data_IF_835587533479
#
_entry.id   IF_835587533479
#
_cell.length_a   1.000
_cell.length_b   1.000
_cell.length_c   1.000
_cell.angle_alpha   90.00
_cell.angle_beta   90.00
_cell.angle_gamma   90.00
#
_symmetry.space_group_name_H-M   'P 1'
#
loop_
_entity.id
_entity.type
_entity.pdbx_description
1 polymer ?
#
# COMPACT_ATOMS: atom_id res chain seq x y z
N UNK A 1 -3.71 -6.43 -17.84
CA UNK A 1 -2.51 -5.89 -19.35
C UNK A 1 -2.20 -5.20 -18.92
N UNK A 2 -0.52 -5.36 -18.81
CA UNK A 2 0.56 -4.35 -18.69
C UNK A 2 0.98 -3.79 -20.12
N UNK A 3 1.29 -2.94 -20.15
CA UNK A 3 1.82 -2.18 -21.21
C UNK A 3 2.93 -1.39 -21.16
N UNK A 4 4.37 -1.83 -21.34
CA UNK A 4 5.56 -1.05 -21.11
C UNK A 4 5.40 0.51 -22.29
N UNK A 5 5.80 1.56 -21.87
CA UNK A 5 6.09 2.65 -22.63
C UNK A 5 7.12 3.55 -22.98
N UNK A 6 8.45 2.75 -22.04
CA UNK A 6 9.95 2.69 -22.48
C UNK A 6 10.26 1.62 -22.67
N UNK A 7 12.04 1.24 -23.26
CA UNK A 7 12.93 0.46 -23.33
C UNK A 7 13.44 0.05 -21.97
N UNK A 8 13.43 -0.70 -21.20
CA UNK A 8 14.62 -0.95 -20.32
C UNK A 8 15.79 -0.12 -20.16
N UNK A 9 15.97 0.08 -19.12
CA UNK A 9 17.21 1.29 -18.63
C UNK A 9 17.67 0.45 -17.46
N UNK A 10 19.06 0.23 -17.55
CA UNK A 10 19.49 0.17 -16.09
C UNK A 10 19.69 0.78 -15.35
N UNK A 11 19.16 0.80 -14.48
CA UNK A 11 19.34 1.50 -12.69
C UNK A 11 19.52 1.04 -11.58
N UNK A 12 20.01 1.19 -11.12
CA UNK A 12 20.40 0.50 -9.71
C UNK A 12 19.35 0.55 -8.58
N UNK A 13 18.70 -0.34 -8.40
CA UNK A 13 17.41 0.02 -7.03
C UNK A 13 18.34 -0.34 -5.36
N UNK A 14 17.75 -0.25 -4.84
CA UNK A 14 17.77 0.06 -3.67
C UNK A 14 16.89 -0.31 -2.28
N UNK A 15 16.30 -1.94 -2.41
CA UNK A 15 15.85 -2.43 -1.27
C UNK A 15 16.29 -2.62 -0.06
N UNK A 16 15.76 -2.49 1.16
CA UNK A 16 16.23 -2.10 2.12
C UNK A 16 14.88 -2.94 3.36
N UNK A 17 15.73 -2.49 4.72
CA UNK A 17 14.74 -3.07 6.13
C UNK A 17 14.63 -1.90 6.40
N UNK A 18 13.19 -1.89 7.69
CA UNK A 18 12.89 -0.12 8.33
C UNK A 18 13.58 -0.71 9.49
N UNK A 19 12.71 -0.07 10.50
CA UNK A 19 13.52 -0.04 11.74
C UNK A 19 13.14 -1.69 12.52
N UNK A 20 13.61 -1.77 14.05
CA UNK A 20 13.34 -3.09 14.74
C UNK A 20 13.43 -4.11 14.54
N UNK A 21 12.24 -5.10 14.39
CA UNK A 21 11.75 -6.19 14.35
C UNK A 21 12.17 -6.19 13.10
N UNK A 22 11.85 -5.31 12.24
CA UNK A 22 11.93 -5.41 10.48
C UNK A 22 13.09 -5.86 10.10
N UNK A 23 14.14 -4.73 10.76
CA UNK A 23 15.56 -5.23 10.41
C UNK A 23 15.90 -6.43 10.80
N UNK A 24 15.70 -7.14 11.79
CA UNK A 24 16.01 -8.84 12.22
C UNK A 24 15.43 -9.48 10.79
N UNK A 25 14.35 -9.60 10.60
CA UNK A 25 13.40 -10.45 10.10
C UNK A 25 13.95 -10.01 8.42
N UNK A 26 13.94 -9.18 7.97
CA UNK A 26 14.60 -9.20 6.81
C UNK A 26 16.27 -9.43 6.66
N UNK A 27 16.90 -9.33 7.07
CA UNK A 27 18.89 -9.49 7.45
C UNK A 27 18.61 -11.01 7.67
N UNK A 28 17.77 -12.02 8.21
CA UNK A 28 17.68 -13.98 8.08
C UNK A 28 16.88 -13.84 6.90
N UNK A 29 16.14 -12.97 6.01
CA UNK A 29 15.87 -13.31 4.90
C UNK A 29 17.05 -12.75 3.99
N UNK A 30 18.70 -13.92 3.86
CA UNK A 30 19.91 -14.21 3.43
C UNK A 30 19.60 -14.47 2.09
N UNK A 31 18.91 -14.15 1.40
CA UNK A 31 18.54 -14.65 -0.26
C UNK A 31 17.91 -13.23 -0.35
N UNK A 32 18.29 -12.27 -0.83
CA UNK A 32 17.92 -11.07 -2.18
C UNK A 32 17.49 -11.34 -2.86
N UNK A 33 16.90 -10.72 -3.82
CA UNK A 33 15.71 -10.62 -5.06
C UNK A 33 16.35 -11.53 -6.23
N UNK A 34 17.89 -11.05 -6.03
CA UNK A 34 18.79 -12.36 -6.90
C UNK A 34 19.25 -13.52 -6.33
N UNK A 35 19.18 -13.83 -5.38
CA UNK A 35 20.06 -14.87 -4.78
C UNK A 35 21.13 -15.02 -4.55
N UNK A 36 22.26 -13.99 -4.62
CA UNK A 36 23.48 -13.90 -4.53
C UNK A 36 24.00 -12.70 -3.71
N UNK A 37 22.86 -11.89 -3.46
CA UNK A 37 24.10 -10.07 -3.01
C UNK A 37 24.16 -10.43 -1.34
N UNK A 38 25.27 -9.63 -1.26
CA UNK A 38 25.14 -9.16 0.42
C UNK A 38 24.58 -7.72 0.74
N UNK A 39 24.16 -7.83 1.77
CA UNK A 39 23.72 -6.58 2.37
C UNK A 39 24.61 -5.77 2.66
N UNK A 40 24.56 -4.37 2.21
CA UNK A 40 25.40 -2.87 2.50
C UNK A 40 24.79 -2.27 3.24
N UNK A 41 25.55 -0.98 4.44
CA UNK A 41 24.49 -0.09 5.14
C UNK A 41 25.10 1.15 4.76
N UNK A 42 23.73 1.69 4.40
CA UNK A 42 23.31 3.23 3.88
C UNK A 42 22.93 3.92 4.85
N UNK A 43 23.92 5.24 5.02
CA UNK A 43 22.96 6.20 5.78
C UNK A 43 22.12 6.74 4.80
N UNK A 44 20.63 6.74 5.89
CA UNK A 44 19.86 7.93 5.11
C UNK A 44 19.14 8.91 6.70
N UNK A 45 19.53 10.00 6.16
CA UNK A 45 19.46 11.14 7.17
C UNK A 45 20.75 10.78 8.08
N UNK A 46 19.80 10.39 9.73
CA UNK A 46 20.11 10.61 11.03
C UNK A 46 20.25 8.66 10.66
N UNK A 47 20.18 7.77 10.26
CA UNK A 47 20.04 6.33 10.34
C UNK A 47 20.52 5.63 9.66
N UNK A 48 21.39 4.27 9.81
CA UNK A 48 21.94 3.69 8.91
C UNK A 48 20.77 2.02 8.39
N UNK A 49 20.66 1.66 7.18
CA UNK A 49 19.76 1.49 6.64
C UNK A 49 20.58 -0.07 6.19
N UNK A 50 20.12 -1.29 6.27
CA UNK A 50 20.37 -2.30 5.72
C UNK A 50 20.49 -2.46 4.45
N UNK A 51 20.90 -2.23 3.21
CA UNK A 51 20.17 -2.02 1.52
C UNK A 51 21.02 -3.27 0.56
N UNK A 52 20.02 -3.73 -0.07
CA UNK A 52 20.81 -4.37 -1.23
C UNK A 52 20.56 -3.82 -2.83
N UNK A 53 21.61 -3.40 -3.13
CA UNK A 53 21.62 -2.77 -4.81
C UNK A 53 21.40 -4.18 -5.74
N UNK A 54 19.86 -3.73 -6.60
CA UNK A 54 19.70 -4.38 -7.77
C UNK A 54 19.95 -3.97 -8.92
N UNK A 55 20.67 -4.78 -9.78
CA UNK A 55 20.83 -4.39 -11.54
C UNK A 55 19.12 -4.85 -12.32
N UNK A 56 18.74 -3.43 -13.03
CA UNK A 56 17.35 -3.70 -13.56
C UNK A 56 16.59 -3.26 -12.86
N UNK A 57 15.64 -2.40 -14.09
CA UNK A 57 14.21 -1.25 -14.64
C UNK A 57 13.52 -1.41 -15.13
N UNK A 58 12.02 -1.46 -15.65
CA UNK A 58 11.33 -0.70 -16.67
C UNK A 58 11.20 0.61 -15.81
N UNK A 59 11.81 1.80 -17.22
CA UNK A 59 11.06 3.28 -16.19
C UNK A 59 9.44 3.26 -16.54
N UNK A 60 8.75 3.08 -17.39
CA UNK A 60 7.44 3.31 -17.56
C UNK A 60 6.41 2.33 -18.06
N UNK A 61 5.01 1.91 -17.38
CA UNK A 61 3.93 1.36 -18.16
C UNK A 61 3.11 1.47 -17.18
N UNK A 62 1.81 0.89 -17.87
CA UNK A 62 0.54 0.87 -17.64
C UNK A 62 -0.08 -0.39 -17.57
N UNK A 63 -0.66 -0.26 -15.79
CA UNK A 63 -1.22 -1.66 -15.64
C UNK A 63 -2.79 -1.40 -15.72
N UNK A 64 -3.36 -2.60 -16.49
CA UNK A 64 -4.75 -2.05 -16.95
C UNK A 64 -5.53 -3.65 -15.88
N UNK A 65 -6.35 -2.92 -15.27
CA UNK A 65 -7.02 -3.84 -14.22
C UNK A 65 -8.74 -3.57 -14.54
N UNK A 66 -9.12 -4.57 -14.37
CA UNK A 66 -10.98 -4.76 -14.39
C UNK A 66 -11.22 -4.59 -15.74
N UNK A 67 -12.35 -3.95 -16.18
CA UNK A 67 -12.94 -3.36 -17.53
C UNK A 67 -12.26 -2.42 -17.73
N UNK A 68 -11.29 -2.14 -17.88
CA UNK A 68 -9.99 -0.96 -18.73
C UNK A 68 -9.90 -0.12 -17.72
N UNK A 69 -9.39 -0.10 -16.41
CA UNK A 69 -8.98 0.70 -15.72
C UNK A 69 -7.51 0.68 -15.71
N UNK A 70 -6.84 2.22 -16.43
CA UNK A 70 -5.53 2.30 -16.31
C UNK A 70 -4.89 3.17 -15.70
N UNK A 71 -4.30 2.29 -15.00
CA UNK A 71 -2.93 2.94 -13.98
C UNK A 71 -1.60 3.43 -14.26
N UNK A 72 -1.11 4.35 -14.08
CA UNK A 72 0.12 4.35 -14.85
C UNK A 72 1.29 3.83 -13.48
N UNK A 73 2.41 3.20 -13.95
CA UNK A 73 3.84 2.82 -12.76
C UNK A 73 4.62 3.26 -13.27
N UNK A 74 5.29 3.64 -12.39
CA UNK A 74 6.70 4.29 -12.52
C UNK A 74 7.60 3.77 -11.94
N UNK A 75 8.84 3.01 -12.33
CA UNK A 75 10.23 2.61 -12.13
C UNK A 75 10.21 0.85 -11.39
N UNK A 76 9.61 0.31 -12.09
CA UNK A 76 9.44 -1.03 -11.84
C UNK A 76 10.27 -2.29 -12.52
N UNK A 77 10.39 -3.05 -12.38
CA UNK A 77 10.21 -4.34 -13.33
C UNK A 77 9.28 -4.97 -13.22
N UNK A 78 9.03 -6.00 -14.58
CA UNK A 78 8.04 -6.94 -15.09
C UNK A 78 7.26 -7.41 -13.61
N UNK A 79 8.16 -7.69 -12.70
CA UNK A 79 7.82 -8.52 -11.98
C UNK A 79 7.21 -7.22 -10.12
N UNK A 80 7.43 -6.80 -10.30
CA UNK A 80 6.70 -5.45 -9.33
C UNK A 80 5.38 -4.86 -10.07
N UNK A 81 5.58 -4.89 -11.58
CA UNK A 81 3.94 -4.57 -11.83
C UNK A 81 3.23 -5.87 -12.09
N UNK A 82 3.64 -6.84 -12.20
CA UNK A 82 2.74 -8.29 -12.29
C UNK A 82 2.35 -8.19 -10.36
N UNK A 83 2.98 -7.87 -9.74
CA UNK A 83 1.96 -7.73 -7.86
C UNK A 83 1.68 -6.82 -7.69
N UNK A 84 1.75 -5.50 -8.52
CA UNK A 84 0.66 -4.40 -8.44
C UNK A 84 -0.67 -4.88 -9.14
N UNK A 85 -0.58 -5.23 -10.13
CA UNK A 85 -1.99 -6.09 -10.89
C UNK A 85 -2.38 -6.82 -10.17
N UNK A 86 -1.83 -8.00 -9.66
CA UNK A 86 -2.55 -8.82 -8.89
C UNK A 86 -3.28 -7.90 -7.59
N UNK A 87 -2.95 -7.30 -6.89
CA UNK A 87 -2.98 -6.40 -5.96
C UNK A 87 -4.37 -5.40 -6.58
N UNK A 88 -3.69 -4.92 -7.48
CA UNK A 88 -5.40 -3.83 -8.06
C UNK A 88 -6.46 -4.76 -8.32
N UNK A 89 -6.43 -6.04 -8.53
CA UNK A 89 -7.17 -6.81 -9.17
C UNK A 89 -7.96 -7.31 -8.18
N UNK A 90 -7.36 -7.49 -6.63
CA UNK A 90 -8.27 -7.45 -5.30
C UNK A 90 -8.86 -5.93 -5.05
N UNK A 91 -9.00 -4.90 -4.96
CA UNK A 91 -9.32 -3.62 -5.10
C UNK A 91 -10.62 -2.87 -5.81
N UNK A 92 -11.86 -2.74 -5.78
CA UNK A 92 -13.21 -2.65 -6.57
C UNK A 92 -12.92 -1.13 -7.21
N UNK A 93 -13.82 -1.70 -8.22
CA UNK A 93 -13.21 -0.66 -9.65
C UNK A 93 -13.68 1.09 -9.13
N UNK A 94 -14.61 1.59 -8.94
CA UNK A 94 -14.80 2.80 -8.29
C UNK A 94 -13.95 3.29 -6.99
N UNK A 95 -12.78 2.38 -6.64
CA UNK A 95 -12.00 3.12 -5.71
C UNK A 95 -11.31 3.06 -6.46
N UNK A 96 -10.42 2.56 -7.46
CA UNK A 96 -9.63 2.85 -8.33
C UNK A 96 -9.57 4.07 -9.05
N UNK A 97 -10.55 3.99 -9.19
CA UNK A 97 -11.56 5.79 -9.85
C UNK A 97 -11.35 6.77 -9.32
N UNK A 98 -11.35 6.72 -8.47
CA UNK A 98 -11.11 7.49 -7.74
C UNK A 98 -9.92 7.63 -7.26
N UNK A 99 -9.28 6.81 -7.01
CA UNK A 99 -8.10 6.72 -6.34
C UNK A 99 -6.84 7.69 -8.28
N UNK A 100 -7.25 7.07 -9.14
CA UNK A 100 -6.98 7.56 -10.33
C UNK A 100 -6.87 9.28 -10.22
N UNK A 101 -8.05 9.87 -10.24
CA UNK A 101 -8.88 11.04 -10.57
C UNK A 101 -7.85 11.81 -9.23
N UNK A 102 -7.79 11.12 -8.09
CA UNK A 102 -6.84 12.21 -6.80
C UNK A 102 -5.45 11.71 -7.04
N UNK A 103 -4.92 11.07 -7.97
CA UNK A 103 -3.83 10.99 -7.77
C UNK A 103 -3.38 10.32 -9.17
N UNK A 104 -3.94 10.99 -10.22
CA UNK A 104 -3.12 11.41 -11.57
C UNK A 104 -1.85 10.23 -12.29
N UNK A 105 -1.05 10.47 -11.55
CA UNK A 105 0.03 10.04 -11.92
C UNK A 105 0.44 8.40 -11.30
N UNK A 106 -0.30 8.08 -10.25
CA UNK A 106 -0.57 6.43 -10.45
C UNK A 106 0.38 6.50 -9.25
N UNK A 107 1.29 5.22 -9.32
CA UNK A 107 2.02 4.74 -8.31
C UNK A 107 3.86 5.00 -9.02
N UNK A 108 4.39 5.26 -7.89
CA UNK A 108 5.60 5.43 -8.18
C UNK A 108 6.62 4.65 -7.15
N UNK A 109 7.01 3.91 -7.80
CA UNK A 109 8.05 2.95 -7.16
C UNK A 109 9.72 3.78 -6.94
N UNK A 110 9.87 3.69 -5.39
CA UNK A 110 11.14 4.29 -4.82
C UNK A 110 12.07 3.65 -3.73
N UNK A 111 13.10 4.02 -3.86
CA UNK A 111 14.35 3.18 -2.83
C UNK A 111 13.50 3.14 -1.54
N UNK A 112 13.62 4.48 -1.13
CA UNK A 112 12.57 4.76 -0.08
C UNK A 112 11.32 5.71 -0.15
N UNK A 113 10.64 5.92 1.15
CA UNK A 113 8.85 6.80 1.43
C UNK A 113 9.62 7.24 2.63
N UNK A 114 9.37 8.99 2.79
CA UNK A 114 8.92 9.85 3.72
C UNK A 114 10.22 10.90 4.29
N UNK A 115 10.32 11.27 4.78
CA UNK A 115 11.23 12.57 4.78
C UNK A 115 11.98 12.70 6.33
N UNK A 116 13.25 13.04 6.19
CA UNK A 116 14.30 13.09 7.09
C UNK A 116 14.32 11.98 7.87
N UNK A 117 14.56 11.73 9.37
CA UNK A 117 14.56 10.51 10.36
C UNK A 117 13.58 9.81 10.08
N UNK A 118 12.20 10.00 9.47
CA UNK A 118 10.74 9.29 9.20
C UNK A 118 11.25 8.74 7.71
N UNK A 119 12.62 8.46 6.62
CA UNK A 119 12.86 8.12 5.59
C UNK A 119 13.06 6.34 6.07
N UNK A 120 12.27 5.25 5.61
CA UNK A 120 12.05 3.83 5.37
C UNK A 120 12.64 3.04 3.45
N UNK A 121 13.13 2.49 3.56
CA UNK A 121 13.12 1.72 2.78
C UNK A 121 12.11 0.51 2.94
N UNK A 122 11.07 0.08 3.51
CA UNK A 122 9.94 -0.61 3.94
C UNK A 122 8.49 0.38 4.23
N UNK A 123 8.18 0.12 2.90
CA UNK A 123 6.55 1.36 3.18
C UNK A 123 6.14 1.69 1.79
N UNK A 124 5.35 2.33 2.02
CA UNK A 124 5.07 3.81 1.19
C UNK A 124 4.16 5.02 1.92
N UNK A 125 4.26 5.91 0.84
CA UNK A 125 3.80 6.96 1.38
C UNK A 125 3.30 7.43 0.41
N UNK A 126 1.98 8.43 1.04
CA UNK A 126 1.05 9.38 0.09
C UNK A 126 1.23 10.59 0.43
N UNK A 127 2.03 11.71 -0.71
CA UNK A 127 2.74 12.74 -0.61
C UNK A 127 1.46 13.57 -0.35
N UNK A 128 1.76 14.79 0.01
CA UNK A 128 0.57 15.92 0.27
C UNK A 128 1.65 17.10 -1.00
N UNK A 129 2.60 16.93 -1.08
CA UNK A 129 3.37 17.79 -1.72
C UNK A 129 4.93 17.12 -1.86
N UNK A 130 5.73 17.76 -3.03
CA UNK A 130 6.76 17.09 -3.35
C UNK A 130 7.67 16.76 -2.65
N UNK A 131 8.56 15.78 -2.66
CA UNK A 131 9.54 15.86 -1.52
C UNK A 131 11.27 16.01 -2.56
N UNK A 132 11.77 16.31 -1.72
CA UNK A 132 12.97 17.65 -2.69
C UNK A 132 13.89 16.47 -3.26
N UNK A 133 13.80 15.08 -2.80
CA UNK A 133 14.70 13.85 -3.39
C UNK A 133 14.09 13.24 -4.53
N UNK A 134 12.87 13.33 -4.90
CA UNK A 134 12.82 12.61 -6.18
C UNK A 134 12.18 13.79 -7.30
N UNK A 135 13.57 14.38 -7.81
CA UNK A 135 13.41 15.11 -8.98
C UNK A 135 12.86 15.13 -10.29
N UNK A 136 11.88 14.28 -10.18
CA UNK A 136 11.65 13.70 -11.75
C UNK A 136 10.12 13.74 -11.85
N UNK A 137 9.51 13.50 -10.82
CA UNK A 137 7.53 13.67 -10.94
C UNK A 137 7.07 14.15 -9.56
N UNK A 138 5.86 14.75 -9.95
CA UNK A 138 5.35 15.50 -8.48
C UNK A 138 4.78 14.63 -7.93
N UNK A 139 5.39 14.14 -6.51
CA UNK A 139 4.74 13.20 -5.80
C UNK A 139 3.81 13.09 -5.05
N UNK A 140 2.99 14.71 -4.89
CA UNK A 140 2.19 14.59 -4.22
C UNK A 140 0.65 14.37 -5.59
N UNK A 141 1.05 14.00 -6.61
CA UNK A 141 -0.02 13.66 -7.49
C UNK A 141 0.27 12.13 -7.48
N UNK A 142 1.01 10.81 -7.12
CA UNK A 142 1.16 9.50 -6.66
C UNK A 142 1.24 9.11 -5.40
N UNK A 143 1.09 8.00 -5.49
CA UNK A 143 1.69 7.26 -4.29
C UNK A 143 2.92 6.56 -4.41
N UNK A 144 3.89 6.83 -3.51
CA UNK A 144 5.18 6.08 -3.46
C UNK A 144 4.85 4.64 -2.76
N UNK A 145 5.78 3.77 -3.48
CA UNK A 145 5.60 2.59 -2.53
C UNK A 145 6.92 2.46 -2.78
N UNK A 146 7.47 1.64 -1.75
CA UNK A 146 9.08 1.30 -1.81
C UNK A 146 9.36 -0.31 -2.34
N UNK A 147 10.43 -0.18 -2.79
CA UNK A 147 11.23 -1.57 -3.43
C UNK A 147 11.46 -3.17 -2.37
N UNK A 148 11.23 -2.29 -1.28
CA UNK A 148 11.68 -2.59 0.23
C UNK A 148 10.21 -3.65 0.77
N UNK A 149 9.27 -2.91 0.29
CA UNK A 149 7.19 -3.27 0.71
C UNK A 149 7.18 -4.35 -0.38
N UNK A 150 7.36 -4.52 -1.76
CA UNK A 150 7.71 -5.18 -2.49
C UNK A 150 8.29 -6.22 -2.30
N UNK A 151 9.34 -6.38 -2.08
CA UNK A 151 10.00 -7.73 -1.74
C UNK A 151 9.51 -8.30 -0.39
N UNK A 152 9.54 -7.35 0.87
CA UNK A 152 8.50 -8.41 1.84
C UNK A 152 7.79 -8.93 1.69
N UNK A 153 6.35 -8.59 0.45
CA UNK A 153 5.37 -9.65 -0.03
C UNK A 153 5.53 -10.27 -0.95
N UNK A 154 6.80 -10.11 -1.85
CA UNK A 154 6.73 -11.10 -3.08
C UNK A 154 6.20 -13.02 -3.39
N UNK A 155 6.71 -13.31 -2.02
CA UNK A 155 6.39 -14.62 -2.15
C UNK A 155 4.47 -14.41 -1.68
N UNK A 156 4.02 -13.70 -0.95
CA UNK A 156 2.91 -13.45 -0.81
C UNK A 156 1.91 -12.98 -1.79
N UNK A 157 2.16 -12.82 -3.09
CA UNK A 157 1.74 -12.19 -4.54
C UNK A 157 0.86 -11.32 -4.17
N UNK A 158 0.71 -10.73 -3.19
CA UNK A 158 0.14 -9.31 -3.30
C UNK A 158 1.10 -8.04 -2.33
N UNK A 159 0.68 -6.70 -2.43
CA UNK A 159 1.13 -5.66 -2.07
C UNK A 159 0.32 -5.27 -0.58
N UNK A 160 0.05 -5.38 0.64
CA UNK A 160 -0.69 -4.78 1.31
C UNK A 160 0.19 -3.46 2.05
N UNK A 161 1.25 -3.22 1.23
CA UNK A 161 1.16 -1.62 1.64
C UNK A 161 0.66 -0.52 0.30
N UNK A 162 0.60 -1.42 -0.75
CA UNK A 162 -0.39 -0.60 -1.66
C UNK A 162 -1.67 -0.35 -1.63
N UNK A 163 -2.64 -1.54 -1.20
CA UNK A 163 -3.70 -1.38 -0.66
C UNK A 163 -3.79 -0.25 0.66
N UNK A 164 -2.88 -0.21 1.76
CA UNK A 164 -3.07 0.59 2.48
C UNK A 164 -2.97 2.06 2.10
N UNK A 165 -1.41 2.19 1.00
CA UNK A 165 -1.48 4.02 0.72
C UNK A 165 -2.68 4.05 -0.19
N UNK A 166 -3.52 3.28 -1.11
CA UNK A 166 -4.44 3.54 -1.60
C UNK A 166 -6.10 3.93 -0.41
N UNK A 167 -5.78 2.96 0.45
CA UNK A 167 -6.93 3.21 1.52
C UNK A 167 -6.62 4.82 2.46
N UNK A 168 -5.24 5.14 2.34
CA UNK A 168 -4.87 6.55 3.11
C UNK A 168 -6.03 7.81 1.76
N UNK A 169 -5.62 7.20 0.47
CA UNK A 169 -6.43 8.16 -0.46
C UNK A 169 -7.91 8.42 -0.45
N UNK A 170 -8.34 7.20 0.33
CA UNK A 170 -9.82 6.44 0.24
C UNK A 170 -9.87 7.64 2.12
N UNK A 171 -9.47 7.16 2.99
CA UNK A 171 -9.59 7.71 4.17
C UNK A 171 -9.25 9.24 4.29
N UNK A 172 -8.16 9.53 4.35
CA UNK A 172 -7.22 10.68 5.01
C UNK A 172 -7.72 11.89 4.43
N UNK A 173 -7.94 11.94 3.11
CA UNK A 173 -8.50 12.82 2.04
C UNK A 173 -9.30 12.14 1.20
N UNK A 174 -10.48 11.38 1.48
CA UNK A 174 -11.22 10.60 0.91
C UNK A 174 -12.44 10.62 1.25
N UNK A 175 -13.89 9.92 0.89
CA UNK A 175 -14.81 10.20 1.03
C UNK A 175 -15.33 8.78 1.98
N UNK A 176 -14.25 7.80 2.77
CA UNK A 176 -14.52 7.51 3.57
C UNK A 176 -14.32 8.14 5.41
N UNK A 177 -15.19 8.80 5.79
CA UNK A 177 -14.36 9.39 6.74
C UNK A 177 -15.46 9.02 8.10
N UNK A 178 -14.75 9.25 9.19
CA UNK A 178 -15.24 9.13 10.27
C UNK A 178 -16.79 9.34 10.94
N UNK A 179 -17.52 10.27 9.79
CA UNK A 179 -18.75 11.12 10.29
C UNK A 179 -19.90 9.84 10.35
N UNK A 180 -19.52 9.03 9.54
CA UNK A 180 -20.36 7.88 9.24
C UNK A 180 -20.27 7.12 10.55
N UNK A 181 -19.25 6.86 11.18
CA UNK A 181 -19.38 5.85 12.72
C UNK A 181 -19.26 6.35 13.86
N UNK A 182 -20.11 5.39 14.44
CA UNK A 182 -21.01 5.87 15.70
C UNK A 182 -19.47 6.79 16.51
N UNK A 183 -19.32 7.22 18.14
CA UNK A 183 -18.69 8.55 17.85
C UNK A 183 -18.01 7.27 19.18
N UNK A 184 -18.25 6.43 19.69
CA UNK A 184 -17.39 5.44 20.30
C UNK A 184 -16.74 4.40 19.59
N UNK A 185 -17.10 4.15 18.37
CA UNK A 185 -16.41 3.46 17.64
C UNK A 185 -15.03 4.00 16.93
N UNK A 186 -15.77 4.98 16.29
CA UNK A 186 -14.77 6.25 16.09
C UNK A 186 -13.36 6.22 16.96
N UNK A 187 -13.66 6.64 18.29
CA UNK A 187 -13.04 7.02 19.43
C UNK A 187 -11.73 5.97 19.77
N UNK A 188 -12.67 4.73 19.94
CA UNK A 188 -11.85 3.28 19.97
C UNK A 188 -10.90 3.18 18.93
N UNK A 189 -11.21 3.21 17.56
CA UNK A 189 -10.17 3.22 16.33
C UNK A 189 -9.29 4.17 16.28
N UNK A 190 -9.34 5.51 16.96
CA UNK A 190 -8.38 6.49 16.75
C UNK A 190 -7.48 6.04 17.83
N UNK A 191 -7.98 5.76 19.20
CA UNK A 191 -7.39 5.03 20.39
C UNK A 191 -6.52 4.01 19.79
N UNK A 192 -7.05 3.02 19.35
CA UNK A 192 -6.06 1.54 18.76
C UNK A 192 -5.05 2.18 18.27
N UNK A 193 -5.54 3.15 16.98
CA UNK A 193 -4.37 3.41 16.16
C UNK A 193 -3.31 4.25 16.71
N UNK A 194 -3.47 5.10 17.85
CA UNK A 194 -2.62 5.61 18.29
C UNK A 194 -1.27 4.92 19.23
N UNK A 195 -2.26 3.80 20.26
CA UNK A 195 -1.67 2.71 20.94
C UNK A 195 -0.53 2.00 20.50
N UNK A 196 -1.50 1.76 19.13
CA UNK A 196 -0.63 0.72 18.13
C UNK A 196 0.45 1.02 17.64
N UNK A 197 0.88 2.70 17.77
CA UNK A 197 2.01 3.06 16.88
C UNK A 197 2.18 3.22 15.42
N UNK A 198 1.16 3.06 14.90
CA UNK A 198 0.62 2.56 13.59
C UNK A 198 0.75 3.50 12.16
N UNK A 199 1.10 5.32 12.83
CA UNK A 199 1.64 5.81 12.05
C UNK A 199 2.50 7.02 12.88
N UNK A 200 2.50 8.27 12.12
CA UNK A 200 3.11 9.40 12.04
C UNK A 200 2.03 10.53 12.18
N UNK A 201 0.78 10.05 11.70
CA UNK A 201 -0.38 11.77 11.05
C UNK A 201 -0.89 11.47 12.59
N UNK A 202 -0.53 11.08 13.94
CA UNK A 202 -1.29 11.21 15.38
C UNK A 202 -2.48 9.90 15.29
N UNK A 203 -2.18 9.17 15.10
CA UNK A 203 -2.70 7.84 14.49
C UNK A 203 -4.51 7.60 14.36
N UNK A 204 -4.93 8.96 14.33
CA UNK A 204 -6.33 8.98 13.99
C UNK A 204 -6.88 8.11 12.63
N UNK A 205 -5.71 9.03 11.63
CA UNK A 205 -6.36 8.12 10.31
C UNK A 205 -6.07 6.88 9.55
N UNK A 206 -5.03 6.35 10.05
CA UNK A 206 -4.77 4.89 10.31
C UNK A 206 -6.02 3.84 10.84
N UNK A 207 -6.41 4.44 12.40
CA UNK A 207 -7.66 3.08 12.35
C UNK A 207 -8.39 3.49 11.03
N UNK A 208 -9.20 4.25 10.23
CA UNK A 208 -9.88 4.31 9.43
C UNK A 208 -9.57 3.06 8.18
N UNK A 209 -8.01 3.40 8.27
CA UNK A 209 -7.07 2.68 7.16
C UNK A 209 -7.41 1.07 7.55
N UNK A 210 -6.83 0.88 8.89
CA UNK A 210 -7.36 -0.38 9.06
C UNK A 210 -8.64 -0.81 8.73
N UNK A 211 -9.78 -0.38 8.68
CA UNK A 211 -10.91 -0.74 9.04
C UNK A 211 -11.29 -1.21 7.55
N UNK A 212 -10.81 -0.36 6.64
CA UNK A 212 -10.97 -0.75 5.27
C UNK A 212 -10.00 -1.55 4.64
N UNK A 213 -9.05 -1.58 4.77
CA UNK A 213 -8.04 -3.00 5.02
C UNK A 213 -8.45 -4.17 4.67
N UNK A 214 -9.09 -3.99 6.28
CA UNK A 214 -10.01 -5.35 6.44
C UNK A 214 -11.20 -5.65 5.83
N UNK A 215 -11.64 -4.80 5.18
CA UNK A 215 -12.46 -5.04 4.13
C UNK A 215 -12.09 -5.40 2.97
N UNK A 216 -11.32 -4.84 2.47
CA UNK A 216 -11.19 -5.17 1.38
C UNK A 216 -10.54 -6.23 0.76
N UNK A 217 -9.42 -6.58 2.38
CA UNK A 217 -8.31 -8.11 2.24
C UNK A 217 -9.80 -9.14 3.05
N UNK A 218 -10.69 -9.48 3.28
CA UNK A 218 -11.51 -9.95 3.98
C UNK A 218 -12.71 -10.20 2.43
N UNK A 219 -13.29 -9.40 2.03
CA UNK A 219 -13.39 -9.81 0.73
C UNK A 219 -12.72 -10.17 -0.66
N UNK A 220 -11.66 -10.27 -0.72
CA UNK A 220 -10.84 -10.74 -1.26
C UNK A 220 -10.79 -12.13 -1.69
N UNK A 221 -10.51 -12.17 -3.23
CA UNK A 221 -10.83 -14.17 -4.12
C UNK A 221 -9.59 -14.33 -3.64
N UNK A 222 -8.36 -14.06 -3.10
CA UNK A 222 -7.05 -14.39 -3.16
C UNK A 222 -7.13 -14.96 -1.69
N UNK A 223 -7.05 -16.35 -1.45
CA UNK A 223 -6.80 -16.45 0.03
C UNK A 223 -5.57 -16.14 0.98
N UNK A 224 -4.64 -16.21 0.18
CA UNK A 224 -3.54 -15.07 0.82
C UNK A 224 -3.44 -14.42 1.81
N UNK A 225 -4.14 -12.86 0.84
CA UNK A 225 -4.85 -11.85 1.29
C UNK A 225 -5.51 -11.94 2.53
N UNK A 226 -6.63 -12.86 1.94
CA UNK A 226 -7.17 -13.12 3.63
C UNK A 226 -6.38 -13.59 4.68
N UNK A 227 -5.85 -14.65 4.33
CA UNK A 227 -5.15 -15.19 5.62
C UNK A 227 -4.17 -14.60 6.20
N UNK A 228 -3.29 -13.21 5.54
CA UNK A 228 -2.72 -12.77 6.00
C UNK A 228 -3.11 -11.67 6.92
N UNK A 229 -4.00 -11.01 6.48
CA UNK A 229 -4.78 -9.55 6.89
C UNK A 229 -5.84 -10.50 8.32
N UNK A 230 -6.94 -11.35 8.18
CA UNK A 230 -7.06 -11.80 9.25
C UNK A 230 -6.43 -12.63 10.47
N UNK A 231 -4.59 -12.60 10.02
CA UNK A 231 -3.78 -12.66 11.78
C UNK A 231 -3.39 -11.11 12.22
N UNK A 232 -3.39 -10.11 11.04
CA UNK A 232 -3.01 -8.65 11.41
C UNK A 232 -4.10 -7.57 12.01
N UNK A 233 -5.56 -8.12 11.79
CA UNK A 233 -6.33 -7.06 12.23
C UNK A 233 -6.35 -7.34 13.73
N UNK A 234 -7.00 -5.35 14.45
CA UNK A 234 -7.70 -5.40 15.85
C UNK A 234 -9.00 -6.23 15.65
N UNK A 235 -8.83 -6.30 16.95
CA UNK A 235 -10.97 -6.77 17.04
C UNK A 235 -12.22 -5.75 16.78
N UNK A 236 -11.33 -4.51 16.92
CA UNK A 236 -12.41 -3.30 16.67
C UNK A 236 -12.37 -3.08 15.10
N UNK A 237 -11.15 -2.85 14.46
CA UNK A 237 -11.17 -3.28 13.05
C UNK A 237 -12.49 -3.98 12.61
N UNK A 238 -12.08 -5.30 12.85
CA UNK A 238 -12.87 -6.27 12.38
C UNK A 238 -14.58 -6.08 12.77
N UNK A 239 -15.02 -5.08 14.31
CA UNK A 239 -16.32 -5.24 14.60
C UNK A 239 -17.33 -5.24 13.77
N UNK A 240 -18.66 -5.72 13.78
CA UNK A 240 -19.75 -5.49 13.16
C UNK A 240 -19.90 -3.92 12.74
N UNK A 241 -19.77 -2.57 13.75
CA UNK A 241 -20.12 -1.59 13.56
C UNK A 241 -19.40 -1.24 13.14
N UNK A 242 -17.95 -1.07 13.09
CA UNK A 242 -16.94 -0.52 12.37
C UNK A 242 -17.06 -1.15 10.56
N UNK A 243 -17.33 -2.18 10.22
CA UNK A 243 -18.08 -2.38 8.90
C UNK A 243 -19.19 -2.48 8.38
N UNK A 244 -19.89 -1.71 9.37
CA UNK A 244 -21.28 -0.94 9.16
C UNK A 244 -21.24 0.11 8.52
N UNK A 245 -20.48 0.67 9.48
CA UNK A 245 -19.54 2.22 9.57
C UNK A 245 -18.70 2.47 7.80
N UNK A 246 -17.79 1.62 7.91
CA UNK A 246 -17.34 1.48 6.30
C UNK A 246 -18.62 1.22 5.32
N UNK A 247 -19.24 0.36 5.42
CA UNK A 247 -20.67 0.21 4.26
C UNK A 247 -21.73 1.22 4.06
N UNK A 248 -21.39 2.47 5.57
CA UNK A 248 -22.43 3.39 4.52
C UNK A 248 -21.92 4.25 4.20
N UNK A 249 -20.57 4.15 4.24
CA UNK A 249 -19.74 5.42 2.99
C UNK A 249 -20.04 5.56 1.60
N UNK A 250 -20.65 6.49 0.94
CA UNK A 250 -20.74 6.84 0.11
C UNK A 250 -20.00 6.25 -1.36
N UNK A 251 -18.93 6.91 -0.39
CA UNK A 251 -17.37 6.17 -1.67
C UNK A 251 -17.15 4.21 -1.17
N UNK A 252 -17.63 3.72 -0.80
CA UNK A 252 -17.86 2.69 -0.50
C UNK A 252 -18.89 1.84 -1.05
N UNK A 253 -20.38 2.59 -0.85
CA UNK A 253 -21.06 1.99 -1.68
C UNK A 253 -21.30 1.96 -3.06
N UNK A 254 -20.86 3.05 -3.44
CA UNK A 254 -20.80 3.35 -4.96
C UNK A 254 -20.32 2.21 -5.77
N UNK A 255 -19.03 1.34 -4.76
CA UNK A 255 -18.63 0.21 -5.17
C UNK A 255 -18.80 -0.97 -5.68
N UNK A 256 -20.47 -1.56 -5.06
CA UNK A 256 -21.16 -2.53 -4.88
C UNK A 256 -21.61 -2.89 -6.35
N UNK A 257 -21.20 -3.50 -7.24
CA UNK A 257 -21.59 -4.24 -8.26
C UNK A 257 -22.42 -5.26 -7.81
N UNK A 258 -23.69 -6.01 -7.96
CA UNK A 258 -24.40 -7.26 -7.76
C UNK A 258 -22.97 -8.03 -6.88
N UNK A 259 -21.98 -8.23 -7.86
CA UNK A 259 -20.84 -9.26 -7.50
C UNK A 259 -19.50 -8.70 -6.50
N UNK A 260 -18.93 -7.37 -6.52
CA UNK A 260 -18.66 -7.22 -5.45
C UNK A 260 -19.58 -6.89 -4.06
N UNK A 261 -20.56 -6.76 -3.94
CA UNK A 261 -21.43 -7.18 -2.99
C UNK A 261 -21.81 -7.98 -2.41
N UNK A 262 -22.13 -8.83 -3.18
CA UNK A 262 -21.93 -10.40 -2.62
C UNK A 262 -20.33 -10.29 -1.69
N UNK A 263 -19.38 -10.43 -2.65
CA UNK A 263 -18.18 -10.50 -1.96
C UNK A 263 -17.84 -9.87 -0.16
N UNK A 264 -18.76 -8.91 -0.09
CA UNK A 264 -18.47 -8.47 1.03
C UNK A 264 -19.57 -8.24 1.85
N UNK A 265 -20.37 -8.80 1.76
CA UNK A 265 -21.98 -8.75 2.46
C UNK A 265 -21.99 -10.78 2.97
N UNK A 266 -21.39 -11.61 2.44
CA UNK A 266 -21.90 -12.63 3.11
C UNK A 266 -20.80 -13.34 3.77
N UNK A 267 -19.16 -12.66 4.21
CA UNK A 267 -18.70 -12.97 5.03
C UNK A 267 -18.66 -12.38 6.68
N UNK A 268 -19.71 -12.69 7.33
CA UNK A 268 -19.22 -12.45 9.00
C UNK A 268 -18.47 -13.63 9.50
N UNK A 269 -17.76 -12.97 10.44
CA UNK A 269 -17.04 -14.35 11.50
C UNK A 269 -17.52 -14.57 12.44
#
# INVERSE_FOLDING_TARGET
>A
MIEYTTEPVEIDVRVGAGYGHERAALRDLLVGPDGTSSWESVRVGRRDFPVQRMPYMLQDGIITVHDGIRINVYRGTTHHFRLLEATLEELPPSHLELFIQRKPLGIILNDYAGLNSSMRFTGGVNPSRDYADTAVLDDSRGIIITYGALWSFHDNGFSPTLIHEIGHVMTHHGEINYRRFESSVRDGLIQESISGGHSRSGGRDEGLCDVYMYMICYGAVNPSLVNYWSSKTTELAASAEALEGIRNTPAFNRMLTAGWRTRYQTRRR
#
